data_IF_357575748543
#
_entry.id   IF_357575748543
#
_cell.length_a   1.000
_cell.length_b   1.000
_cell.length_c   1.000
_cell.angle_alpha   90.00
_cell.angle_beta   90.00
_cell.angle_gamma   90.00
#
_symmetry.space_group_name_H-M   'P 1'
#
loop_
_entity.id
_entity.type
_entity.pdbx_description
1 polymer ?
#
# COMPACT_ATOMS: atom_id res chain seq x y z
N UNK A 1 33.14 -4.94 0.88
CA UNK A 1 32.58 -6.21 1.66
C UNK A 1 31.21 -6.09 1.12
N UNK A 2 31.20 -6.83 -0.19
CA UNK A 2 30.48 -7.68 -1.14
C UNK A 2 28.78 -7.65 -0.63
N UNK A 3 28.20 -7.16 -1.04
CA UNK A 3 26.97 -7.29 -0.87
C UNK A 3 25.80 -8.93 -1.63
N UNK A 4 25.56 -9.50 -0.82
CA UNK A 4 25.12 -10.89 -1.39
C UNK A 4 24.07 -10.82 -2.24
N UNK A 5 23.31 -10.06 -3.05
CA UNK A 5 22.39 -9.51 -3.19
C UNK A 5 21.99 -9.89 -4.82
N UNK A 6 23.96 -10.14 -5.26
CA UNK A 6 24.10 -9.63 -6.76
C UNK A 6 24.24 -11.02 -7.25
N UNK A 7 23.42 -12.42 -6.43
CA UNK A 7 23.92 -13.71 -7.17
C UNK A 7 22.53 -14.34 -7.23
N UNK A 8 21.11 -14.00 -7.63
CA UNK A 8 20.10 -14.63 -7.95
C UNK A 8 19.38 -14.13 -9.19
N UNK A 9 20.08 -14.61 -9.98
CA UNK A 9 19.66 -14.03 -11.21
C UNK A 9 17.85 -14.14 -11.96
N UNK A 10 17.25 -13.34 -12.28
CA UNK A 10 15.79 -13.11 -12.74
C UNK A 10 14.95 -14.39 -12.88
N UNK A 11 15.50 -15.29 -13.59
CA UNK A 11 14.98 -16.27 -14.34
C UNK A 11 14.70 -17.34 -12.92
N UNK A 12 15.69 -17.71 -11.76
CA UNK A 12 14.89 -18.72 -11.33
C UNK A 12 13.58 -18.54 -10.15
N UNK A 13 13.22 -17.48 -9.71
CA UNK A 13 12.43 -17.11 -9.38
C UNK A 13 10.76 -17.38 -9.69
N UNK A 14 11.38 -16.96 -11.48
CA UNK A 14 9.93 -17.14 -11.88
C UNK A 14 9.84 -19.07 -12.08
N UNK A 15 10.02 -19.75 -11.81
CA UNK A 15 10.22 -21.21 -11.89
C UNK A 15 9.87 -21.60 -10.93
N UNK A 16 9.91 -21.03 -10.02
CA UNK A 16 9.02 -21.56 -8.28
C UNK A 16 7.76 -21.20 -8.36
N UNK A 17 7.12 -19.93 -8.90
CA UNK A 17 6.12 -19.29 -9.19
C UNK A 17 5.47 -20.03 -9.78
N UNK A 18 5.69 -20.76 -11.10
CA UNK A 18 4.76 -21.28 -12.24
C UNK A 18 3.89 -22.74 -11.93
N UNK A 19 4.32 -23.51 -10.93
CA UNK A 19 3.63 -24.52 -9.75
C UNK A 19 2.73 -24.44 -8.51
N UNK A 20 2.29 -23.07 -8.29
CA UNK A 20 1.55 -23.55 -7.25
C UNK A 20 0.50 -22.57 -6.75
N UNK A 21 -0.15 -22.52 -8.01
CA UNK A 21 -1.52 -21.17 -7.53
C UNK A 21 -2.90 -22.05 -8.68
N UNK A 22 -2.96 -22.72 -7.81
CA UNK A 22 -4.88 -23.10 -7.84
C UNK A 22 -5.49 -21.96 -7.41
N UNK A 23 -7.00 -21.42 -8.07
CA UNK A 23 -7.38 -20.07 -8.03
C UNK A 23 -8.17 -20.66 -6.50
N UNK A 24 -8.23 -20.25 -5.06
CA UNK A 24 -9.60 -20.56 -4.36
C UNK A 24 -10.94 -19.82 -4.87
N UNK A 25 -11.52 -20.99 -5.19
CA UNK A 25 -13.01 -20.57 -5.81
C UNK A 25 -14.23 -19.73 -4.94
N UNK A 26 -14.40 -18.73 -5.10
CA UNK A 26 -15.35 -17.87 -4.20
C UNK A 26 -16.67 -18.45 -4.80
N UNK A 27 -17.75 -18.82 -3.97
CA UNK A 27 -18.75 -19.28 -4.32
C UNK A 27 -20.16 -18.39 -4.57
N UNK A 28 -20.42 -18.35 -5.31
CA UNK A 28 -21.40 -16.85 -5.17
C UNK A 28 -22.72 -17.30 -4.30
N UNK A 29 -22.88 -16.08 -3.90
CA UNK A 29 -24.29 -15.84 -3.04
C UNK A 29 -25.54 -15.74 -4.13
N UNK A 30 -26.90 -16.59 -3.08
CA UNK A 30 -27.82 -16.89 -4.05
C UNK A 30 -28.62 -15.50 -4.81
N UNK A 31 -28.83 -15.34 -6.19
CA UNK A 31 -29.38 -14.15 -6.87
C UNK A 31 -30.82 -13.95 -6.36
N UNK A 32 -31.42 -13.05 -5.98
CA UNK A 32 -33.05 -12.66 -6.13
C UNK A 32 -33.87 -12.82 -6.88
N UNK A 33 -35.12 -13.51 -6.85
CA UNK A 33 -35.95 -13.78 -7.82
C UNK A 33 -36.77 -12.50 -8.29
N UNK A 34 -36.39 -13.20 -9.56
CA UNK A 34 -37.61 -12.27 -10.64
C UNK A 34 -39.40 -12.49 -10.65
N UNK A 35 -39.71 -11.62 -10.67
CA UNK A 35 -41.36 -11.67 -10.63
C UNK A 35 -41.58 -11.45 -11.88
N UNK A 36 -42.04 -12.64 -12.63
CA UNK A 36 -42.73 -12.49 -14.30
C UNK A 36 -43.99 -11.37 -14.07
N UNK A 37 -43.84 -11.04 -14.97
CA UNK A 37 -45.38 -10.45 -16.14
C UNK A 37 -44.95 -10.37 -17.40
N UNK A 38 -46.00 -11.07 -18.41
CA UNK A 38 -45.86 -11.30 -19.35
C UNK A 38 -46.57 -10.60 -20.18
N UNK A 39 -45.75 -10.52 -22.08
CA UNK A 39 -46.45 -10.28 -23.21
C UNK A 39 -46.76 -8.76 -23.37
N UNK A 40 -46.31 -8.49 -24.51
CA UNK A 40 -46.99 -8.62 -25.94
C UNK A 40 -45.95 -8.48 -27.20
N UNK A 41 -46.56 -9.10 -28.31
CA UNK A 41 -45.60 -8.66 -29.59
C UNK A 41 -45.45 -8.00 -30.33
N UNK A 42 -44.38 -7.68 -31.52
CA UNK A 42 -44.92 -7.24 -32.54
C UNK A 42 -43.34 -7.35 -33.34
N UNK A 43 -43.93 -7.92 -34.72
CA UNK A 43 -42.52 -8.17 -35.38
C UNK A 43 -42.65 -7.05 -36.86
N UNK A 44 -41.27 -6.39 -36.94
CA UNK A 44 -41.04 -5.96 -38.38
C UNK A 44 -39.31 -5.83 -38.85
N UNK A 45 -39.01 -6.44 -39.84
CA UNK A 45 -37.92 -6.10 -40.27
C UNK A 45 -37.95 -4.81 -41.05
N UNK A 46 -36.19 -4.52 -41.21
CA UNK A 46 -35.57 -3.88 -42.30
C UNK A 46 -34.59 -3.75 -42.29
N UNK A 47 -33.59 -3.69 -43.32
CA UNK A 47 -32.04 -4.27 -43.23
C UNK A 47 -31.42 -2.41 -43.48
N UNK A 48 -30.07 -2.38 -43.28
CA UNK A 48 -29.33 -1.48 -43.40
C UNK A 48 -28.97 -0.40 -42.43
N UNK A 49 -27.77 0.24 -41.81
CA UNK A 49 -26.62 0.33 -42.61
C UNK A 49 -25.24 0.36 -42.02
N UNK A 50 -24.17 0.14 -42.49
CA UNK A 50 -22.97 0.45 -41.83
C UNK A 50 -22.81 2.25 -41.08
N UNK A 51 -21.88 1.77 -39.57
CA UNK A 51 -21.30 2.68 -38.95
C UNK A 51 -20.62 2.73 -38.07
N UNK A 52 -19.31 2.74 -38.01
CA UNK A 52 -18.00 2.51 -37.30
C UNK A 52 -19.14 3.23 -35.62
N UNK A 53 -18.92 3.11 -34.93
CA UNK A 53 -18.90 2.88 -33.06
C UNK A 53 -18.15 1.81 -32.46
N UNK A 54 -16.56 1.96 -32.22
CA UNK A 54 -15.84 1.89 -31.05
C UNK A 54 -16.59 2.17 -30.32
N UNK A 55 -17.50 1.57 -29.86
CA UNK A 55 -18.20 1.65 -28.53
C UNK A 55 -17.34 0.91 -27.48
N UNK A 56 -16.33 1.41 -26.39
CA UNK A 56 -15.62 1.22 -25.20
C UNK A 56 -16.94 0.45 -24.67
N UNK A 57 -17.00 -0.79 -24.70
CA UNK A 57 -17.96 -1.51 -23.69
C UNK A 57 -17.92 -0.44 -22.32
N UNK A 58 -19.10 -0.33 -21.49
CA UNK A 58 -19.51 0.41 -20.73
C UNK A 58 -18.55 -0.28 -19.53
N UNK A 59 -17.74 -0.55 -19.64
CA UNK A 59 -16.66 -1.63 -18.42
C UNK A 59 -17.35 -0.98 -17.24
N UNK A 60 -17.89 -2.11 -16.70
CA UNK A 60 -18.40 -2.36 -15.14
C UNK A 60 -17.12 -1.70 -14.31
N UNK A 61 -17.53 -0.76 -13.74
CA UNK A 61 -16.79 -0.42 -12.20
C UNK A 61 -15.90 -1.79 -11.53
N UNK A 62 -14.89 -1.85 -11.37
CA UNK A 62 -14.18 -2.70 -10.45
C UNK A 62 -13.49 -3.99 -11.10
N UNK A 63 -13.98 -4.07 -12.43
CA UNK A 63 -13.75 -4.87 -13.33
C UNK A 63 -11.97 -4.91 -13.95
N UNK A 64 -11.67 -3.60 -13.85
CA UNK A 64 -10.50 -2.67 -14.80
C UNK A 64 -8.85 -3.95 -14.04
N UNK A 65 -8.13 -3.94 -14.87
CA UNK A 65 -6.92 -4.45 -14.71
C UNK A 65 -5.98 -3.09 -14.09
N UNK A 66 -5.66 -3.49 -13.01
CA UNK A 66 -4.20 -2.30 -12.15
C UNK A 66 -2.97 -2.91 -12.31
N UNK A 67 -2.34 -2.25 -12.76
CA UNK A 67 -0.49 -2.28 -12.56
C UNK A 67 0.01 -1.50 -11.37
N UNK A 68 0.37 -2.41 -10.18
CA UNK A 68 0.67 -1.44 -9.45
C UNK A 68 2.48 -1.93 -8.93
N UNK A 69 3.28 -0.44 -9.09
CA UNK A 69 4.49 -0.72 -9.16
C UNK A 69 5.34 0.43 -7.49
N UNK A 70 5.41 -0.19 -6.61
CA UNK A 70 6.17 0.65 -5.08
C UNK A 70 7.88 0.86 -5.81
N UNK A 71 8.22 2.04 -4.85
CA UNK A 71 9.38 2.25 -5.00
C UNK A 71 9.36 2.72 -3.43
N UNK A 72 10.60 2.46 -2.85
CA UNK A 72 10.80 3.22 -1.39
C UNK A 72 11.20 2.02 -0.23
N UNK A 73 10.71 2.59 1.05
CA UNK A 73 10.51 1.71 1.93
C UNK A 73 9.52 1.31 2.43
N UNK A 74 9.88 0.17 3.73
CA UNK A 74 8.54 -0.63 4.45
C UNK A 74 7.32 0.12 4.33
N UNK A 75 7.64 1.03 4.53
CA UNK A 75 6.04 2.05 4.87
C UNK A 75 5.10 2.08 3.70
N UNK A 76 5.92 2.30 2.88
CA UNK A 76 5.75 2.64 1.86
C UNK A 76 5.03 1.18 1.14
N UNK A 77 5.94 0.31 1.27
CA UNK A 77 5.24 -0.83 0.99
C UNK A 77 3.66 -1.48 1.71
N UNK A 78 3.65 -1.12 3.18
CA UNK A 78 2.83 -1.67 3.46
C UNK A 78 1.38 -0.45 3.12
N UNK A 79 1.70 0.87 2.51
CA UNK A 79 0.84 1.90 1.95
C UNK A 79 0.09 0.91 0.69
N UNK A 80 1.46 0.75 -0.16
CA UNK A 80 0.79 -0.35 -1.30
C UNK A 80 -0.25 -1.39 -1.30
N UNK A 81 0.28 -2.42 -0.19
CA UNK A 81 -0.49 -3.56 0.44
C UNK A 81 -2.27 -2.85 0.99
N UNK A 82 -1.99 -2.13 1.33
CA UNK A 82 -3.64 -1.42 1.61
C UNK A 82 -4.12 -0.87 0.48
N UNK A 83 -3.88 -0.12 -0.24
CA UNK A 83 -4.12 -0.03 -1.15
C UNK A 83 -4.66 -1.23 -2.30
N UNK A 84 -3.96 -1.99 -2.18
CA UNK A 84 -4.06 -3.38 -3.07
C UNK A 84 -5.36 -3.99 -2.32
N UNK A 85 -5.44 -3.98 -0.69
CA UNK A 85 -6.64 -4.78 -0.58
C UNK A 85 -7.93 -4.17 -0.79
N UNK A 86 -7.96 -2.79 -0.24
CA UNK A 86 -9.04 -2.04 -0.87
C UNK A 86 -9.48 -1.90 -2.17
N UNK A 87 -8.55 -1.72 -3.39
CA UNK A 87 -8.86 -1.84 -4.82
C UNK A 87 -9.62 -3.35 -4.60
N UNK A 88 -9.30 -4.65 -4.53
CA UNK A 88 -9.57 -5.89 -4.50
C UNK A 88 -11.16 -5.52 -4.07
N UNK A 89 -11.03 -5.50 -2.38
CA UNK A 89 -12.45 -5.20 -1.79
C UNK A 89 -13.91 -4.48 -2.72
N UNK A 90 -13.05 -3.79 -3.36
CA UNK A 90 -13.92 -3.41 -4.30
C UNK A 90 -14.38 -4.31 -5.80
N UNK A 91 -12.98 -4.90 -6.23
CA UNK A 91 -13.66 -5.83 -6.91
C UNK A 91 -12.53 -6.11 -8.15
N UNK A 92 -11.51 -5.08 -8.25
CA UNK A 92 -10.54 -4.67 -8.88
C UNK A 92 -9.20 -6.25 -8.85
N UNK A 93 -8.86 -5.93 -10.09
CA UNK A 93 -7.89 -7.18 -10.49
C UNK A 93 -6.33 -6.70 -10.41
N UNK A 94 -5.63 -6.86 -9.91
CA UNK A 94 -3.86 -7.02 -10.16
C UNK A 94 -3.11 -7.83 -11.27
N UNK A 95 -2.60 -7.63 -12.31
CA UNK A 95 -1.55 -7.70 -13.17
C UNK A 95 -0.12 -7.57 -12.68
N UNK A 96 0.63 -8.91 -13.05
CA UNK A 96 2.47 -8.01 -13.12
C UNK A 96 3.17 -7.70 -14.58
N UNK A 97 1.98 -8.01 -15.60
CA UNK A 97 2.16 -7.30 -17.19
C UNK A 97 1.57 -5.44 -17.19
N UNK A 98 2.40 -4.96 -17.20
CA UNK A 98 2.34 -3.56 -17.13
C UNK A 98 1.17 -2.85 -18.71
N UNK A 99 1.63 -3.67 -19.84
CA UNK A 99 0.59 -3.65 -20.90
C UNK A 99 -0.45 -3.88 -20.79
N UNK A 100 -1.04 -4.96 -20.16
CA UNK A 100 -2.13 -5.83 -19.97
C UNK A 100 -2.84 -4.93 -19.15
N UNK A 101 -2.48 -4.18 -18.23
CA UNK A 101 -3.53 -3.06 -17.26
C UNK A 101 -3.69 -2.08 -18.42
N UNK A 102 -5.00 -1.61 -17.97
CA UNK A 102 -5.56 -0.31 -18.17
C UNK A 102 -5.45 0.83 -17.09
N UNK A 103 -5.45 1.12 -15.90
CA UNK A 103 -4.32 1.44 -15.05
C UNK A 103 -2.92 1.06 -14.54
N UNK A 104 -2.40 2.08 -14.31
CA UNK A 104 -0.76 2.17 -13.29
C UNK A 104 -1.16 3.02 -12.40
N UNK A 105 -0.76 2.13 -11.19
CA UNK A 105 -0.88 2.75 -9.49
C UNK A 105 0.40 2.71 -9.16
N UNK A 106 1.11 4.04 -9.55
CA UNK A 106 2.58 4.61 -9.01
C UNK A 106 2.66 5.02 -7.28
N UNK A 107 3.57 3.90 -6.84
CA UNK A 107 3.63 4.61 -5.13
C UNK A 107 5.21 4.87 -4.60
N UNK A 108 5.48 6.00 -4.37
CA UNK A 108 6.98 6.48 -4.29
C UNK A 108 7.70 7.03 -3.06
N UNK A 109 8.62 6.48 -2.08
CA UNK A 109 9.20 7.22 -1.29
C UNK A 109 10.12 8.46 -1.79
N UNK A 110 10.08 9.48 -0.97
CA UNK A 110 10.92 10.70 -1.13
C UNK A 110 12.36 10.54 -0.88
N UNK A 111 13.00 9.02 -0.22
CA UNK A 111 14.14 8.86 0.50
C UNK A 111 14.98 8.27 -0.41
N UNK A 112 14.82 7.70 -1.80
CA UNK A 112 16.05 7.25 -2.25
C UNK A 112 15.95 8.03 -3.63
N UNK A 113 17.11 8.83 -4.23
CA UNK A 113 17.24 9.96 -5.20
C UNK A 113 16.92 8.96 -6.63
N UNK A 114 17.56 7.72 -6.79
CA UNK A 114 17.21 7.14 -8.49
C UNK A 114 15.87 6.59 -8.32
N UNK A 115 15.31 6.37 -7.54
CA UNK A 115 13.87 5.90 -7.47
C UNK A 115 12.76 6.91 -7.79
N UNK A 116 13.11 8.73 -6.98
CA UNK A 116 12.23 9.35 -7.74
C UNK A 116 12.21 9.49 -9.42
N UNK A 117 13.70 9.62 -9.46
CA UNK A 117 13.66 9.64 -11.15
C UNK A 117 13.04 8.33 -12.34
N UNK A 118 13.13 7.09 -11.87
CA UNK A 118 12.39 5.79 -12.68
C UNK A 118 11.18 6.45 -12.28
N UNK A 119 10.26 6.31 -10.77
CA UNK A 119 8.79 7.05 -10.79
C UNK A 119 8.79 7.93 -12.01
N UNK A 120 9.03 8.50 -11.57
CA UNK A 120 8.30 10.20 -12.38
C UNK A 120 8.68 9.81 -14.57
N UNK A 121 9.86 9.00 -14.26
CA UNK A 121 9.82 8.23 -15.99
C UNK A 121 8.73 7.67 -16.63
N UNK A 122 8.59 6.03 -15.46
CA UNK A 122 7.36 5.68 -15.25
C UNK A 122 5.79 6.35 -15.61
N UNK A 123 5.43 7.36 -15.02
CA UNK A 123 4.35 8.30 -14.65
C UNK A 123 3.95 8.55 -16.28
N UNK A 124 5.25 9.37 -16.88
CA UNK A 124 5.09 10.04 -18.36
C UNK A 124 4.78 8.65 -19.30
N UNK A 125 5.90 7.77 -19.13
CA UNK A 125 5.54 6.52 -20.07
C UNK A 125 4.04 5.70 -20.05
N UNK A 126 3.25 6.07 -19.38
CA UNK A 126 1.94 5.25 -18.89
C UNK A 126 1.06 6.05 -19.43
N UNK A 127 1.52 7.42 -19.37
CA UNK A 127 0.46 8.29 -20.18
C UNK A 127 0.74 8.61 -21.72
N UNK A 128 2.03 8.56 -22.06
CA UNK A 128 2.13 8.43 -23.71
C UNK A 128 1.74 6.97 -24.30
N UNK A 129 1.54 5.77 -23.39
CA UNK A 129 0.39 4.91 -23.87
C UNK A 129 -0.76 4.97 -23.73
N UNK A 130 -1.32 6.26 -23.31
CA UNK A 130 -2.32 6.42 -23.07
C UNK A 130 -3.01 5.74 -22.16
N UNK A 131 -2.36 5.14 -20.94
CA UNK A 131 -2.79 4.51 -19.67
C UNK A 131 -3.22 5.74 -18.55
N UNK A 132 -4.61 5.29 -18.17
CA UNK A 132 -4.70 5.62 -16.87
C UNK A 132 -3.41 5.68 -15.38
N UNK A 133 -3.35 7.07 -15.08
CA UNK A 133 -2.11 6.98 -14.29
C UNK A 133 -2.43 7.89 -13.18
N UNK A 134 -2.15 6.84 -11.72
CA UNK A 134 -2.55 7.51 -10.92
C UNK A 134 -0.90 7.15 -9.73
N UNK A 135 -0.69 8.22 -8.89
CA UNK A 135 0.48 8.23 -8.16
C UNK A 135 -0.21 8.70 -6.56
N UNK A 136 0.80 8.12 -5.65
CA UNK A 136 0.70 7.70 -4.16
C UNK A 136 2.39 8.00 -3.72
N UNK A 137 2.46 8.13 -2.54
CA UNK A 137 3.65 8.04 -1.53
C UNK A 137 4.21 9.63 -1.49
N UNK A 138 4.97 9.48 -0.74
CA UNK A 138 5.74 10.46 -0.38
C UNK A 138 5.85 11.76 -1.62
N UNK A 139 6.68 11.27 -2.62
CA UNK A 139 7.33 12.15 -4.21
C UNK A 139 5.65 12.73 -4.80
N UNK A 140 4.96 12.55 -4.86
CA UNK A 140 3.55 13.80 -5.39
C UNK A 140 2.96 14.54 -3.82
N UNK A 141 3.25 14.13 -2.70
CA UNK A 141 3.17 14.66 -1.82
C UNK A 141 3.73 15.86 -1.20
N UNK A 142 5.43 16.25 -1.19
CA UNK A 142 6.51 16.72 -1.57
C UNK A 142 6.15 17.68 -2.28
N UNK A 143 6.06 17.74 -3.87
CA UNK A 143 6.49 18.46 -4.70
C UNK A 143 5.28 18.22 -6.09
N UNK A 144 4.30 18.82 -5.62
CA UNK A 144 3.12 18.52 -6.81
C UNK A 144 3.57 18.92 -8.30
N UNK A 145 4.58 20.12 -7.91
CA UNK A 145 4.55 21.07 -10.03
C UNK A 145 5.94 20.39 -9.86
N UNK A 146 6.40 19.03 -9.88
CA UNK A 146 7.43 18.52 -10.40
C UNK A 146 6.50 18.38 -11.82
N UNK A 147 7.66 18.32 -13.06
CA UNK A 147 7.34 18.17 -14.11
C UNK A 147 6.86 16.22 -14.51
N UNK A 148 5.45 16.62 -15.13
CA UNK A 148 4.98 15.24 -15.14
C UNK A 148 4.20 14.80 -14.52
N UNK A 149 4.16 15.29 -13.13
CA UNK A 149 2.78 15.27 -12.07
C UNK A 149 1.62 16.10 -12.64
N UNK A 150 1.87 17.29 -13.53
CA UNK A 150 0.20 18.47 -13.60
C UNK A 150 -0.87 17.67 -14.13
N UNK A 151 -0.77 16.83 -14.43
CA UNK A 151 -2.37 16.35 -15.17
C UNK A 151 -2.45 14.75 -14.67
N UNK A 152 -1.88 14.54 -13.68
CA UNK A 152 -1.70 13.17 -13.15
C UNK A 152 -2.96 12.73 -11.64
N UNK A 153 -3.60 11.96 -11.58
CA UNK A 153 -4.50 11.86 -10.62
C UNK A 153 -3.29 11.24 -9.36
N UNK A 154 -3.46 12.06 -7.44
CA UNK A 154 -2.78 11.87 -7.01
C UNK A 154 -4.19 11.21 -5.53
N UNK A 155 -3.48 9.99 -4.81
CA UNK A 155 -3.54 9.71 -3.70
C UNK A 155 -2.72 10.25 -2.71
N UNK A 156 -3.11 10.92 -1.82
CA UNK A 156 -2.82 11.23 -0.26
C UNK A 156 -2.23 9.91 0.44
N UNK A 157 -0.79 10.38 1.12
CA UNK A 157 -0.18 9.26 1.84
C UNK A 157 -1.11 8.65 2.95
N UNK A 158 -2.14 9.67 3.89
CA UNK A 158 -3.05 9.75 4.65
C UNK A 158 -4.54 9.12 4.26
N UNK A 159 -4.71 8.97 2.80
CA UNK A 159 -5.84 8.68 2.39
C UNK A 159 -5.90 7.14 1.52
N UNK A 160 -5.09 6.20 1.58
CA UNK A 160 -4.98 4.70 1.15
C UNK A 160 -6.38 4.37 1.02
N UNK A 161 -7.19 4.49 1.85
CA UNK A 161 -8.99 4.32 2.05
C UNK A 161 -9.77 4.69 1.13
N UNK A 162 -9.42 5.87 0.49
CA UNK A 162 -10.03 6.85 -0.81
C UNK A 162 -9.68 6.24 -1.83
N UNK A 163 -8.63 5.53 -2.43
CA UNK A 163 -7.67 4.98 -3.71
C UNK A 163 -8.33 5.05 -4.88
N UNK A 164 -9.93 4.03 -4.68
CA UNK A 164 -11.19 3.78 -5.26
C UNK A 164 -11.48 5.09 -5.94
N UNK A 165 -11.65 5.87 -4.96
CA UNK A 165 -12.10 7.02 -5.62
C UNK A 165 -11.42 7.78 -6.69
N UNK A 166 -10.26 7.49 -6.27
CA UNK A 166 -9.06 8.58 -7.19
C UNK A 166 -9.20 6.94 -8.25
N UNK A 167 -8.86 6.37 -8.13
CA UNK A 167 -8.83 5.31 -9.23
C UNK A 167 -10.70 5.25 -10.51
N UNK A 168 -11.60 5.27 -9.73
CA UNK A 168 -12.46 5.37 -10.77
C UNK A 168 -12.25 6.98 -11.14
N UNK A 169 -12.13 7.98 -11.17
CA UNK A 169 -12.20 9.54 -11.61
C UNK A 169 -11.28 9.50 -12.70
N UNK A 170 -9.99 8.90 -12.22
CA UNK A 170 -8.81 8.46 -13.24
C UNK A 170 -9.63 7.62 -14.29
N UNK A 171 -10.23 6.23 -14.24
CA UNK A 171 -10.79 5.86 -15.23
C UNK A 171 -11.76 6.71 -16.00
N UNK A 172 -12.24 7.28 -15.50
CA UNK A 172 -12.97 8.23 -16.22
C UNK A 172 -12.48 9.64 -17.33
N UNK A 173 -11.57 9.84 -16.72
CA UNK A 173 -10.28 10.30 -17.35
C UNK A 173 -10.52 11.71 -16.86
N UNK A 174 -10.99 11.31 -15.45
CA UNK A 174 -10.68 13.06 -15.18
C UNK A 174 -9.16 13.06 -14.19
N UNK A 175 -9.27 14.18 -13.73
CA UNK A 175 -8.01 14.22 -12.52
C UNK A 175 -8.31 14.45 -11.04
N UNK A 176 -8.10 13.57 -10.34
CA UNK A 176 -8.33 13.58 -8.79
C UNK A 176 -7.83 13.76 -7.45
N UNK A 177 -7.32 14.61 -7.11
CA UNK A 177 -6.79 14.49 -5.75
C UNK A 177 -7.34 14.90 -4.80
N UNK A 178 -6.76 13.60 -3.77
CA UNK A 178 -7.36 13.34 -2.20
C UNK A 178 -6.13 13.65 -1.26
N UNK A 179 -6.19 14.61 -0.70
CA UNK A 179 -5.27 15.20 0.44
C UNK A 179 -5.91 15.30 1.73
N UNK A 180 -7.59 15.00 2.46
CA UNK A 180 -7.89 15.41 3.87
C UNK A 180 -7.24 14.33 4.85
N UNK A 181 -7.21 14.59 6.00
CA UNK A 181 -6.21 13.41 6.39
C UNK A 181 -7.78 12.39 6.89
N UNK A 182 -7.49 11.28 6.40
CA UNK A 182 -8.57 10.20 7.16
C UNK A 182 -7.51 9.04 7.80
N UNK A 183 -7.04 8.73 8.84
CA UNK A 183 -6.06 7.63 9.38
C UNK A 183 -7.16 6.50 9.81
N UNK A 184 -7.38 5.27 9.29
CA UNK A 184 -7.96 4.22 9.34
C UNK A 184 -6.94 3.18 9.16
N UNK A 185 -6.62 2.06 10.65
CA UNK A 185 -5.41 1.21 10.78
C UNK A 185 -6.11 0.15 10.20
N UNK A 186 -7.40 0.14 10.21
CA UNK A 186 -8.18 -0.95 10.10
C UNK A 186 -8.39 -0.98 8.34
N UNK A 187 -7.83 -1.43 7.75
CA UNK A 187 -8.53 -1.40 6.25
C UNK A 187 -7.42 -2.99 5.62
N UNK A 188 -8.90 -3.21 4.49
CA UNK A 188 -8.06 -4.76 3.90
C UNK A 188 -6.66 -4.65 3.27
N UNK A 189 -5.87 -5.43 3.83
CA UNK A 189 -4.44 -5.84 2.68
C UNK A 189 -4.34 -6.98 2.15
N UNK A 190 -3.52 -6.84 1.12
CA UNK A 190 -3.00 -7.86 0.82
C UNK A 190 -1.56 -7.92 0.83
N UNK A 191 -0.57 -8.71 1.29
CA UNK A 191 0.52 -9.17 1.41
C UNK A 191 1.13 -9.37 0.23
N UNK A 192 2.18 -9.09 -0.33
CA UNK A 192 3.11 -9.26 -0.73
C UNK A 192 4.14 -11.01 -0.30
N UNK A 193 4.30 -10.57 0.73
CA UNK A 193 4.70 -12.23 1.21
C UNK A 193 3.43 -12.35 2.74
N UNK A 194 2.84 -13.37 2.66
CA UNK A 194 1.62 -14.09 3.56
C UNK A 194 2.29 -14.42 4.87
N UNK A 195 3.79 -14.42 5.09
CA UNK A 195 4.56 -14.24 6.35
C UNK A 195 4.97 -13.05 6.57
N UNK A 196 4.94 -12.20 6.13
CA UNK A 196 5.39 -10.86 6.43
C UNK A 196 4.17 -9.94 6.49
N UNK A 197 4.06 -9.23 8.16
CA UNK A 197 3.12 -8.54 7.93
C UNK A 197 4.22 -6.86 8.40
N UNK A 198 3.72 -5.66 7.70
CA UNK A 198 4.27 -4.32 7.96
C UNK A 198 3.33 -3.70 8.80
N UNK A 199 3.40 -3.04 10.10
CA UNK A 199 2.75 -2.38 11.01
C UNK A 199 3.12 -0.95 10.85
N UNK A 200 2.39 0.01 10.33
CA UNK A 200 2.99 1.25 10.53
C UNK A 200 2.38 1.52 11.86
N UNK A 201 3.55 2.29 12.72
CA UNK A 201 2.87 2.48 14.50
C UNK A 201 2.78 4.30 14.38
N UNK A 202 3.36 5.05 13.44
CA UNK A 202 2.63 6.36 13.60
C UNK A 202 2.45 7.28 11.77
N UNK A 203 2.65 8.00 11.67
CA UNK A 203 2.58 8.97 10.50
C UNK A 203 3.45 10.30 10.65
N UNK A 204 4.66 10.63 10.27
CA UNK A 204 5.31 12.01 10.17
C UNK A 204 6.26 11.74 11.59
N UNK A 205 6.84 13.25 11.62
CA UNK A 205 7.56 12.53 12.81
C UNK A 205 8.26 13.80 13.20
N UNK A 206 8.23 14.32 14.33
CA UNK A 206 9.07 15.30 15.28
C UNK A 206 10.44 15.93 14.83
N UNK A 207 11.27 15.28 14.28
CA UNK A 207 12.23 15.54 13.67
C UNK A 207 12.07 16.73 12.99
N UNK A 208 12.95 17.78 13.33
CA UNK A 208 13.67 18.84 12.37
C UNK A 208 14.62 18.63 11.26
N UNK A 209 14.86 18.04 10.99
CA UNK A 209 16.15 17.86 10.16
C UNK A 209 15.89 18.49 8.44
N UNK A 210 17.27 19.55 8.83
CA UNK A 210 16.82 20.37 7.55
C UNK A 210 16.97 19.67 5.83
N UNK A 211 16.86 18.51 6.04
CA UNK A 211 17.50 17.83 4.96
C UNK A 211 16.21 16.87 4.38
N UNK A 212 15.15 16.93 5.32
CA UNK A 212 14.20 15.57 5.48
C UNK A 212 13.13 15.94 4.31
N UNK A 213 12.83 15.54 3.35
CA UNK A 213 11.68 15.80 2.04
C UNK A 213 10.29 14.96 2.91
N UNK A 214 10.62 14.00 3.53
CA UNK A 214 9.47 13.06 4.39
C UNK A 214 8.85 13.43 5.16
N UNK A 215 9.63 14.53 6.27
CA UNK A 215 8.64 15.45 6.99
C UNK A 215 7.78 16.36 6.14
N UNK A 216 8.06 17.04 5.32
CA UNK A 216 6.96 18.20 4.39
C UNK A 216 5.90 17.21 3.25
N UNK A 217 6.32 15.62 3.39
CA UNK A 217 5.49 14.78 2.88
C UNK A 217 4.22 14.15 3.72
N UNK A 218 4.82 13.56 4.85
CA UNK A 218 3.75 13.15 5.92
C UNK A 218 3.56 13.76 7.08
N UNK A 219 3.62 15.07 7.37
CA UNK A 219 3.71 16.08 8.04
C UNK A 219 4.02 15.69 9.61
N UNK A 220 3.47 16.27 10.67
CA UNK A 220 3.90 15.81 11.89
C UNK A 220 3.54 14.82 12.75
N UNK A 221 4.19 14.35 13.51
CA UNK A 221 4.05 12.89 14.48
C UNK A 221 2.31 12.81 14.59
N UNK A 222 1.79 11.91 13.83
CA UNK A 222 0.58 11.34 14.59
C UNK A 222 0.55 9.67 15.12
N UNK A 223 0.61 9.37 16.09
CA UNK A 223 0.73 7.81 16.47
C UNK A 223 -0.87 7.20 16.79
N UNK A 224 -0.64 5.71 16.16
CA UNK A 224 -1.87 5.14 16.33
C UNK A 224 -1.96 4.88 17.70
N UNK A 225 -3.14 4.22 18.13
CA UNK A 225 -3.36 4.37 19.80
C UNK A 225 -3.20 2.60 19.76
N UNK A 226 -2.05 2.26 20.95
CA UNK A 226 -1.66 1.20 21.58
C UNK A 226 -2.73 -0.34 20.78
N UNK A 227 -4.18 0.45 21.56
CA UNK A 227 -5.02 -0.68 21.09
C UNK A 227 -4.94 -1.04 19.80
N UNK A 228 -5.42 0.06 19.07
CA UNK A 228 -5.23 -0.37 17.15
C UNK A 228 -4.38 -1.34 17.01
N UNK A 229 -2.48 -0.73 16.77
CA UNK A 229 -1.83 -1.67 16.75
C UNK A 229 -1.75 -2.76 17.31
N UNK A 230 -2.25 -3.18 18.26
CA UNK A 230 -2.21 -4.86 18.99
C UNK A 230 -3.30 -5.51 18.46
N UNK A 231 -4.83 -5.02 18.31
CA UNK A 231 -5.78 -5.40 17.48
C UNK A 231 -5.00 -5.75 16.35
N UNK A 232 -4.44 -4.75 15.66
CA UNK A 232 -3.85 -5.61 14.15
C UNK A 232 -2.89 -6.49 14.36
N UNK A 233 -2.32 -6.73 15.01
CA UNK A 233 -1.07 -7.85 15.24
C UNK A 233 -2.02 -9.48 15.33
N UNK A 234 -2.52 -8.91 16.72
CA UNK A 234 -3.65 -10.48 16.90
C UNK A 234 -4.39 -10.66 15.73
N UNK A 235 -5.52 -9.91 14.53
CA UNK A 235 -5.62 -9.95 13.89
C UNK A 235 -5.09 -10.69 12.75
N UNK A 236 -3.31 -10.82 12.84
CA UNK A 236 -2.19 -10.95 11.26
C UNK A 236 -1.81 -11.83 11.92
N UNK A 237 -1.99 -12.48 13.06
CA UNK A 237 -1.02 -13.46 13.67
C UNK A 237 -2.17 -14.73 13.37
N UNK A 238 -3.42 -14.26 13.83
CA UNK A 238 -4.61 -15.54 13.56
C UNK A 238 -4.45 -15.46 11.83
N UNK A 239 -4.40 -15.16 11.04
CA UNK A 239 -3.89 -14.92 9.55
C UNK A 239 -2.66 -15.95 9.12
N UNK A 240 -2.06 -16.44 10.06
CA UNK A 240 -0.97 -17.29 10.34
C UNK A 240 0.70 -16.39 9.45
N UNK A 241 0.36 -14.74 9.91
CA UNK A 241 1.74 -14.20 10.14
C UNK A 241 3.02 -14.88 10.98
N UNK A 242 3.98 -15.10 10.26
CA UNK A 242 5.29 -15.48 11.37
C UNK A 242 6.12 -14.54 11.56
N UNK A 243 5.84 -13.46 10.97
CA UNK A 243 7.21 -12.27 11.10
C UNK A 243 6.27 -10.68 11.07
N UNK A 244 6.23 -9.92 11.92
CA UNK A 244 5.48 -8.48 11.86
C UNK A 244 6.46 -7.42 12.19
N UNK A 245 6.72 -6.81 11.09
CA UNK A 245 7.88 -5.24 11.47
C UNK A 245 6.95 -3.61 11.20
N UNK A 246 7.25 -3.46 12.27
CA UNK A 246 7.47 -2.27 13.05
C UNK A 246 7.85 -1.42 12.46
N UNK A 247 7.16 -0.32 12.15
CA UNK A 247 7.89 0.89 10.76
C UNK A 247 6.91 2.01 10.73
N UNK A 248 7.48 2.87 10.75
CA UNK A 248 7.24 4.42 10.85
C UNK A 248 8.36 5.27 10.38
N UNK A 249 7.90 6.58 10.01
CA UNK A 249 9.46 7.70 9.71
C UNK A 249 10.30 7.88 10.95
N UNK A 250 9.92 7.52 12.65
CA UNK A 250 10.62 7.40 13.25
C UNK A 250 10.01 6.32 14.43
N UNK A 251 10.39 5.26 14.68
CA UNK A 251 9.82 4.73 15.58
C UNK A 251 10.12 5.26 17.18
N UNK A 252 11.35 5.61 17.47
CA UNK A 252 11.82 6.00 18.65
C UNK A 252 10.74 6.99 19.06
N UNK A 253 10.04 7.82 18.07
CA UNK A 253 9.11 9.29 18.50
C UNK A 253 8.05 8.69 18.88
N UNK A 254 7.56 7.22 18.32
CA UNK A 254 6.26 6.75 18.73
C UNK A 254 5.76 6.93 20.31
N UNK A 255 4.36 7.73 20.33
CA UNK A 255 3.11 8.09 21.42
C UNK A 255 3.56 9.10 22.18
N UNK A 256 4.75 9.97 21.72
CA UNK A 256 4.96 10.80 22.76
C UNK A 256 3.74 12.18 22.01
N UNK A 257 3.22 12.32 20.92
CA UNK A 257 2.12 13.07 20.93
C UNK A 257 0.56 12.37 22.02
N UNK A 258 0.82 10.87 21.87
CA UNK A 258 -0.58 10.40 22.73
C UNK A 258 -0.70 10.33 24.21
N UNK A 259 0.92 10.54 24.43
CA UNK A 259 1.32 10.51 26.02
C UNK A 259 1.37 8.79 26.20
N UNK A 260 2.27 8.21 25.22
CA UNK A 260 2.75 6.94 25.53
C UNK A 260 4.26 6.93 25.27
N UNK A 261 4.96 5.90 25.19
CA UNK A 261 6.29 5.26 24.36
C UNK A 261 6.27 4.20 24.09
N UNK A 262 7.18 4.02 22.73
CA UNK A 262 7.72 2.65 22.21
C UNK A 262 7.87 1.41 23.84
N UNK A 263 8.38 1.36 24.39
CA UNK A 263 8.63 0.08 25.43
C UNK A 263 7.23 -0.24 25.98
N UNK A 264 6.45 0.20 26.29
CA UNK A 264 4.94 0.13 26.63
C UNK A 264 4.11 -0.33 25.75
N UNK A 265 4.27 -0.18 24.25
CA UNK A 265 4.03 -0.72 23.12
C UNK A 265 4.34 -1.98 22.62
N UNK A 266 6.06 -2.20 23.04
CA UNK A 266 6.30 -3.55 22.62
C UNK A 266 6.35 -4.28 23.91
N UNK A 267 5.86 -4.10 25.05
CA UNK A 267 5.00 -5.14 26.14
C UNK A 267 4.20 -5.71 25.46
N UNK A 268 3.45 -4.67 25.59
CA UNK A 268 1.84 -4.69 24.90
C UNK A 268 2.19 -6.07 23.88
N UNK A 269 2.44 -5.59 22.77
CA UNK A 269 2.91 -6.67 21.97
C UNK A 269 3.35 -7.99 22.29
N UNK A 270 4.19 -8.16 23.03
CA UNK A 270 5.24 -9.28 23.56
C UNK A 270 4.04 -10.00 24.22
N UNK A 271 3.10 -9.49 24.93
CA UNK A 271 1.79 -10.23 25.65
C UNK A 271 1.22 -11.18 24.52
N UNK A 272 0.88 -10.49 23.38
CA UNK A 272 -0.23 -11.02 22.58
C UNK A 272 0.56 -12.04 21.36
N UNK A 273 2.06 -11.57 20.93
CA UNK A 273 2.56 -12.74 20.17
C UNK A 273 2.69 -14.01 20.48
N UNK A 274 2.82 -14.60 20.15
CA UNK A 274 2.89 -16.17 20.37
C UNK A 274 4.07 -16.46 19.99
N UNK A 275 4.64 -18.05 20.75
CA UNK A 275 6.05 -18.18 19.99
C UNK A 275 5.67 -18.82 18.69
N UNK A 276 6.96 -18.36 17.93
CA UNK A 276 6.89 -18.56 16.60
C UNK A 276 6.87 -17.59 15.89
N UNK A 277 6.47 -16.60 16.23
CA UNK A 277 6.01 -15.29 15.42
C UNK A 277 7.04 -13.93 16.31
N UNK A 278 7.81 -13.81 15.33
CA UNK A 278 9.37 -12.23 15.68
C UNK A 278 8.92 -10.82 15.18
N UNK A 279 8.84 -9.97 16.10
CA UNK A 279 8.85 -9.21 16.35
C UNK A 279 10.37 -8.26 15.59
N UNK A 280 9.88 -7.54 14.62
CA UNK A 280 11.14 -6.46 14.13
C UNK A 280 10.94 -5.02 14.43
N UNK A 281 12.04 -4.31 14.76
CA UNK A 281 11.64 -2.70 14.98
C UNK A 281 12.66 -2.01 14.07
N UNK A 282 12.28 -1.33 13.32
CA UNK A 282 12.91 -0.43 12.22
C UNK A 282 12.85 0.83 12.22
N UNK A 283 13.28 1.51 11.56
CA UNK A 283 13.26 2.97 10.93
C UNK A 283 13.42 3.78 12.63
N UNK A 284 14.41 3.12 13.64
CA UNK A 284 14.81 3.93 14.75
C UNK A 284 15.79 5.04 14.67
N UNK A 285 15.30 6.14 15.53
CA UNK A 285 16.58 7.56 15.39
C UNK A 285 17.26 7.72 16.86
N UNK A 286 18.77 7.84 16.74
CA UNK A 286 19.35 8.08 17.88
C UNK A 286 18.36 8.62 19.07
N UNK A 287 18.01 10.22 18.79
CA UNK A 287 17.78 10.80 19.48
C UNK A 287 16.44 10.44 20.72
N UNK A 288 15.53 10.19 19.83
CA UNK A 288 14.65 9.61 20.76
C UNK A 288 14.25 8.26 21.69
N UNK A 289 15.94 6.87 20.67
CA UNK A 289 15.39 6.20 21.32
C UNK A 289 16.40 5.89 22.07
N UNK A 290 17.50 6.87 22.85
CA UNK A 290 18.50 7.01 23.77
C UNK A 290 17.45 7.41 25.08
N UNK A 291 16.61 7.71 24.99
CA UNK A 291 15.58 8.08 26.10
C UNK A 291 15.43 6.80 26.69
N UNK A 292 15.07 6.09 25.96
CA UNK A 292 13.92 4.75 26.00
C UNK A 292 15.15 3.83 26.25
N UNK A 293 16.73 3.54 26.21
CA UNK A 293 17.58 2.53 25.70
C UNK A 293 17.44 1.55 26.47
N UNK A 294 17.82 1.22 27.53
CA UNK A 294 17.27 0.38 28.58
C UNK A 294 16.23 -0.48 28.82
N UNK A 295 14.75 -0.13 28.35
CA UNK A 295 13.68 -0.35 28.51
C UNK A 295 13.81 -0.71 26.91
N UNK A 296 14.55 -0.71 25.96
CA UNK A 296 14.12 -1.14 24.63
C UNK A 296 15.46 -2.46 24.65
N UNK A 297 16.41 -2.29 25.15
CA UNK A 297 17.94 -3.13 25.16
C UNK A 297 17.22 -4.08 26.22
N UNK A 298 16.12 -4.55 26.98
CA UNK A 298 15.50 -5.24 27.40
C UNK A 298 14.53 -6.03 26.84
N UNK A 299 13.78 -5.12 25.67
CA UNK A 299 12.96 -5.89 24.94
C UNK A 299 13.43 -6.56 23.76
N UNK A 300 14.76 -6.08 23.31
CA UNK A 300 15.52 -6.78 22.07
C UNK A 300 15.97 -8.25 22.32
N UNK A 301 16.52 -8.19 23.69
CA UNK A 301 16.85 -9.47 24.20
C UNK A 301 15.87 -10.86 24.15
N UNK A 302 14.81 -10.57 24.28
CA UNK A 302 13.60 -11.19 24.37
C UNK A 302 13.28 -12.31 22.52
N UNK A 303 13.08 -13.51 23.22
CA UNK A 303 13.34 -14.32 21.97
C UNK A 303 12.30 -14.26 20.62
N UNK A 304 11.83 -13.79 21.24
CA UNK A 304 10.56 -13.38 19.90
C UNK A 304 10.69 -11.80 19.25
N UNK A 305 11.83 -11.16 19.63
CA UNK A 305 12.01 -9.83 18.55
C UNK A 305 13.53 -10.27 18.30
N UNK A 306 13.76 -9.38 17.10
CA UNK A 306 15.35 -9.39 16.43
C UNK A 306 16.33 -8.40 17.25
N UNK A 307 17.20 -9.26 18.07
CA UNK A 307 18.33 -8.29 18.32
C UNK A 307 19.40 -7.32 17.92
N UNK A 308 18.48 -6.72 16.82
CA UNK A 308 18.58 -5.74 15.84
C UNK A 308 17.93 -4.40 15.52
N UNK A 309 18.71 -3.24 15.53
CA UNK A 309 17.68 -2.19 15.19
C UNK A 309 17.81 -1.67 13.42
N UNK A 310 16.86 -1.60 12.81
CA UNK A 310 17.49 -0.78 11.74
C UNK A 310 17.25 0.33 11.92
N UNK A 311 18.31 1.37 12.08
CA UNK A 311 18.45 2.56 11.96
C UNK A 311 18.12 3.46 10.66
N UNK A 312 17.72 4.82 10.64
CA UNK A 312 18.01 5.91 9.34
C UNK A 312 19.05 5.97 9.63
N UNK A 313 19.85 5.29 8.04
CA UNK A 313 20.71 5.91 7.29
C UNK A 313 20.40 7.07 6.59
#
# INVERSE_FOLDING_TARGET
MDDIEDMIGEEELDRAAMSSVRAPMVAPKPRFQDVKTSAATNSTASSSTSGDLDAKEPSVPGTQLIWMKTYGCSHNVSDSEYMQGVLASYGYRFTQEPDAAQLWLLNSCTVKDPSQAAFMHLAVKGRKQNKAVVVAGCVPQADRHLKGLEDVSIVGIQQVDRVVEVVEETLKGHTAVVQEPTARMDLPKIRKNPMVEIIPLSTGCLGACTYCKTRHARGKLGSYTPEAIVSRAQTVINEGVTEIWLSSEDTGAYGIDIGTDLPTLLCKLLEVVPEGVMLRVGMTNPPYILDHLDAIAEVLNHDRVYSFLQGRG
#
